data_IF_999022938475
#
_entry.id   IF_999022938475
#
_cell.length_a   1.000
_cell.length_b   1.000
_cell.length_c   1.000
_cell.angle_alpha   90.00
_cell.angle_beta   90.00
_cell.angle_gamma   90.00
#
_symmetry.space_group_name_H-M   'P 1'
#
loop_
_entity.id
_entity.type
_entity.pdbx_description
1 polymer ?
#
# COMPACT_ATOMS: atom_id res chain seq x y z
N UNK A 1 -13.41 23.59 11.17
CA UNK A 1 -14.33 22.40 11.02
C UNK A 1 -13.71 21.77 9.67
N UNK A 2 -14.01 22.55 8.60
CA UNK A 2 -13.69 22.33 6.87
C UNK A 2 -12.16 21.59 6.62
N UNK A 3 -11.63 22.63 7.45
CA UNK A 3 -9.39 22.70 6.75
C UNK A 3 -9.71 20.97 7.31
N UNK A 4 -9.92 20.70 8.55
CA UNK A 4 -9.51 19.21 9.01
C UNK A 4 -10.02 18.15 8.06
N UNK A 5 -11.93 18.32 7.64
CA UNK A 5 -12.10 17.39 6.63
C UNK A 5 -11.48 16.92 5.44
N UNK A 6 -10.94 18.41 4.84
CA UNK A 6 -10.31 17.59 3.79
C UNK A 6 -8.82 17.39 3.94
N UNK A 7 -7.61 17.76 5.08
CA UNK A 7 -6.82 17.21 5.34
C UNK A 7 -7.49 15.76 5.38
N UNK A 8 -8.02 15.50 6.54
CA UNK A 8 -8.87 13.47 6.41
C UNK A 8 -8.98 13.00 5.13
N UNK A 9 -9.61 14.11 4.22
CA UNK A 9 -9.97 13.38 2.70
C UNK A 9 -8.73 13.30 2.28
N UNK A 10 -7.62 13.84 2.32
CA UNK A 10 -6.22 13.99 1.19
C UNK A 10 -5.38 13.29 1.70
N UNK A 11 -5.55 12.73 3.24
CA UNK A 11 -4.39 11.54 4.15
C UNK A 11 -5.34 10.24 3.17
N UNK A 12 -6.23 10.16 2.75
CA UNK A 12 -7.09 8.79 1.75
C UNK A 12 -7.02 7.69 3.25
N UNK A 13 -7.85 7.26 4.03
CA UNK A 13 -7.41 6.39 5.35
C UNK A 13 -7.61 5.65 5.12
N UNK A 14 -8.77 5.09 3.47
CA UNK A 14 -8.90 3.69 3.73
C UNK A 14 -7.59 2.75 2.78
N UNK A 15 -6.97 4.25 2.06
CA UNK A 15 -5.47 3.54 1.57
C UNK A 15 -4.60 3.11 2.36
N UNK A 16 -5.04 3.00 4.04
CA UNK A 16 -3.48 3.19 4.87
C UNK A 16 -3.60 1.68 5.35
N UNK A 17 -4.16 0.90 5.25
CA UNK A 17 -4.75 -0.78 4.83
C UNK A 17 -3.64 -1.11 4.24
N UNK A 18 -3.00 -0.63 3.12
CA UNK A 18 -2.16 -1.21 2.04
C UNK A 18 -0.76 -0.92 2.46
N UNK A 19 -0.80 0.12 3.07
CA UNK A 19 0.56 0.40 4.21
C UNK A 19 0.99 -0.08 5.57
N UNK A 20 0.10 -0.40 6.60
CA UNK A 20 0.34 -1.09 7.68
C UNK A 20 -0.38 -2.41 7.48
N UNK A 21 -0.75 -3.27 6.62
CA UNK A 21 -1.05 -4.60 6.66
C UNK A 21 0.54 -5.34 5.93
N UNK A 22 1.39 -4.88 4.95
CA UNK A 22 2.72 -5.46 4.43
C UNK A 22 3.42 -5.49 6.15
N UNK A 23 3.56 -4.47 6.79
CA UNK A 23 4.41 -4.34 8.11
C UNK A 23 4.05 -5.16 9.37
N UNK A 24 2.37 -5.24 9.62
CA UNK A 24 1.84 -6.24 10.30
C UNK A 24 2.05 -7.84 9.57
N UNK A 25 2.24 -8.10 8.54
CA UNK A 25 2.68 -9.26 8.30
C UNK A 25 3.91 -9.88 8.01
N UNK A 26 5.11 -8.70 8.23
CA UNK A 26 5.97 -8.81 8.66
C UNK A 26 6.64 -9.00 10.24
N UNK A 27 6.01 -8.08 10.83
CA UNK A 27 5.79 -8.65 12.17
C UNK A 27 5.32 -10.17 12.60
N UNK A 28 4.25 -10.42 11.67
CA UNK A 28 3.73 -11.58 12.11
C UNK A 28 5.19 -12.94 11.75
N UNK A 29 5.04 -12.62 10.51
CA UNK A 29 6.37 -13.48 10.42
C UNK A 29 7.27 -13.49 11.10
N UNK A 30 8.13 -12.42 11.48
CA UNK A 30 9.28 -12.60 12.63
C UNK A 30 9.06 -12.87 13.85
N UNK A 31 7.73 -12.56 14.45
CA UNK A 31 7.17 -13.03 15.66
C UNK A 31 7.24 -14.71 15.67
N UNK A 32 6.52 -15.24 14.51
CA UNK A 32 6.71 -16.68 14.90
C UNK A 32 8.42 -17.64 14.34
N UNK A 33 8.90 -17.22 14.44
CA UNK A 33 10.20 -17.58 13.79
C UNK A 33 10.90 -17.34 15.10
N UNK A 34 11.45 -18.76 15.66
CA UNK A 34 12.51 -18.88 16.60
C UNK A 34 13.75 -18.05 17.11
N UNK A 35 13.75 -17.85 15.63
CA UNK A 35 15.37 -17.54 15.61
C UNK A 35 15.50 -15.48 16.19
N UNK A 36 14.13 -15.19 15.86
CA UNK A 36 14.03 -13.61 16.40
C UNK A 36 13.33 -13.75 17.31
N UNK A 37 13.44 -12.92 18.03
CA UNK A 37 12.74 -12.28 19.76
C UNK A 37 12.16 -11.28 19.54
N UNK A 38 11.07 -11.15 18.63
CA UNK A 38 10.35 -9.47 18.11
C UNK A 38 8.84 -9.95 18.54
N UNK A 39 8.32 -8.70 19.79
CA UNK A 39 7.30 -9.03 20.55
C UNK A 39 6.29 -8.07 19.15
N UNK A 40 4.91 -8.20 19.60
CA UNK A 40 3.61 -7.40 18.27
C UNK A 40 3.19 -6.54 19.23
N UNK A 41 3.65 -5.83 20.75
CA UNK A 41 3.41 -4.88 21.91
C UNK A 41 5.05 -4.42 21.79
N UNK A 42 5.96 -4.58 21.20
CA UNK A 42 7.39 -4.19 21.33
C UNK A 42 7.15 -2.83 20.94
N UNK A 43 7.97 -1.20 21.38
CA UNK A 43 8.25 -0.30 20.69
C UNK A 43 8.53 -0.20 19.38
N UNK A 44 9.33 -0.68 18.88
CA UNK A 44 10.24 -0.89 17.56
C UNK A 44 8.69 -1.54 17.05
N UNK A 45 7.93 -2.41 16.95
CA UNK A 45 7.23 -2.88 16.15
C UNK A 45 6.16 -1.74 16.01
N UNK A 46 5.39 -1.47 16.85
CA UNK A 46 4.88 0.06 17.18
C UNK A 46 5.19 1.51 16.49
N UNK A 47 6.93 1.86 16.62
CA UNK A 47 7.26 2.58 15.62
C UNK A 47 7.12 2.24 14.59
N UNK A 48 7.46 1.07 13.72
CA UNK A 48 7.40 0.43 12.55
C UNK A 48 6.06 0.44 11.56
N UNK A 49 5.21 0.13 12.40
CA UNK A 49 3.37 0.72 12.20
C UNK A 49 3.44 1.97 11.75
N UNK A 50 3.86 3.28 12.89
CA UNK A 50 3.82 4.34 13.19
C UNK A 50 4.48 4.91 11.39
N UNK A 51 5.51 4.29 11.33
CA UNK A 51 6.30 5.23 10.22
C UNK A 51 5.61 4.48 9.32
N UNK A 52 5.73 3.67 8.75
CA UNK A 52 4.52 2.76 7.45
C UNK A 52 3.55 3.95 7.47
N UNK A 53 2.21 4.09 8.20
CA UNK A 53 1.75 4.58 8.40
C UNK A 53 1.75 6.21 7.65
N UNK A 54 2.62 6.74 8.52
CA UNK A 54 3.10 8.17 8.50
C UNK A 54 3.78 8.46 6.70
N UNK A 55 4.30 7.05 6.04
CA UNK A 55 4.87 7.62 5.19
C UNK A 55 3.55 7.39 4.02
N UNK A 56 3.25 6.32 4.09
CA UNK A 56 1.54 6.46 3.51
C UNK A 56 0.68 7.82 3.64
N UNK A 57 0.80 8.22 4.54
CA UNK A 57 -0.15 9.99 4.88
C UNK A 57 1.12 10.97 4.09
N UNK A 58 1.86 10.49 3.69
CA UNK A 58 2.77 11.46 3.60
C UNK A 58 2.86 11.19 1.79
N UNK A 59 2.59 10.09 1.74
CA UNK A 59 3.14 9.85 -0.47
C UNK A 59 1.26 10.14 -0.69
N UNK A 60 0.47 9.62 0.28
CA UNK A 60 -0.87 10.23 -0.12
C UNK A 60 -1.16 12.29 -0.37
N UNK A 61 -0.35 12.76 0.42
CA UNK A 61 -0.76 14.01 0.74
C UNK A 61 0.23 14.75 -0.54
N UNK A 62 1.29 14.55 -0.97
CA UNK A 62 2.01 14.45 -2.41
C UNK A 62 1.46 14.22 -3.25
N UNK A 63 0.71 12.76 -3.40
CA UNK A 63 -0.19 12.74 -4.55
C UNK A 63 -1.37 13.71 -4.95
N UNK A 64 -2.15 13.94 -4.13
CA UNK A 64 -2.78 15.53 -4.15
C UNK A 64 -2.07 16.14 -5.23
N UNK A 65 -1.46 16.51 -4.22
CA UNK A 65 -0.19 17.87 -4.47
C UNK A 65 0.34 17.69 -6.62
N UNK A 66 0.99 16.82 -6.35
CA UNK A 66 1.20 16.62 -8.17
C UNK A 66 -0.12 16.44 -9.00
N UNK A 67 -0.89 16.13 -8.24
CA UNK A 67 -2.05 16.50 -9.23
C UNK A 67 -2.94 18.40 -9.00
N UNK A 68 -2.40 18.90 -8.14
CA UNK A 68 -2.35 20.79 -8.31
C UNK A 68 -2.46 20.94 -9.30
N UNK A 69 -1.53 21.25 -10.31
CA UNK A 69 -1.40 21.60 -11.51
C UNK A 69 -2.02 21.06 -12.90
N UNK A 70 -2.45 20.19 -12.76
CA UNK A 70 -3.41 18.72 -13.42
C UNK A 70 -4.70 18.65 -13.08
N UNK A 71 -5.47 19.44 -13.92
CA UNK A 71 -7.40 18.95 -13.83
C UNK A 71 -7.76 20.03 -13.03
N UNK A 72 -8.67 20.72 -13.44
CA UNK A 72 -10.18 21.28 -13.00
C UNK A 72 -11.02 20.06 -13.36
N UNK A 73 -11.38 19.56 -12.21
CA UNK A 73 -12.43 18.00 -12.60
C UNK A 73 -13.57 18.34 -12.07
N UNK A 74 -14.18 18.42 -13.13
CA UNK A 74 -15.62 18.81 -13.25
C UNK A 74 -16.63 17.94 -12.42
N UNK A 75 -17.30 18.51 -11.01
CA UNK A 75 -18.01 17.83 -10.19
C UNK A 75 -18.92 17.33 -10.69
N UNK A 76 -18.30 15.91 -11.09
CA UNK A 76 -20.00 14.95 -11.60
C UNK A 76 -20.78 15.28 -9.97
N UNK A 77 -22.14 15.96 -9.68
CA UNK A 77 -22.99 16.03 -9.34
C UNK A 77 -23.20 14.20 -8.66
N UNK A 78 -22.89 13.76 -7.99
CA UNK A 78 -23.65 12.28 -7.53
C UNK A 78 -24.49 12.66 -6.23
N UNK A 79 -26.14 12.53 -6.37
CA UNK A 79 -26.75 12.93 -5.51
C UNK A 79 -26.55 12.33 -3.48
N UNK A 80 -26.07 13.56 -3.40
CA UNK A 80 -24.81 13.94 -1.72
C UNK A 80 -25.42 13.18 -0.53
N UNK A 81 -25.96 12.06 -0.79
CA UNK A 81 -26.73 11.20 0.76
C UNK A 81 -25.39 9.63 0.93
N UNK A 82 -24.75 9.52 -0.07
CA UNK A 82 -24.04 7.86 0.00
C UNK A 82 -22.71 7.86 -0.19
N UNK A 83 -21.94 8.47 -0.21
CA UNK A 83 -19.80 8.48 -0.14
C UNK A 83 -19.45 9.93 0.17
N UNK A 84 -18.86 9.85 1.33
CA UNK A 84 -17.81 10.66 1.80
C UNK A 84 -16.70 10.40 0.41
N UNK A 85 -16.47 9.70 -0.40
CA UNK A 85 -15.27 9.96 -0.94
C UNK A 85 -14.56 10.30 -2.50
N UNK A 86 -15.80 11.50 -3.01
CA UNK A 86 -15.10 11.82 -3.69
C UNK A 86 -15.80 14.08 -4.32
N UNK A 87 -15.18 14.12 -2.55
CA UNK A 87 -15.02 15.38 -2.97
C UNK A 87 -13.54 16.04 -2.90
N UNK A 88 -13.00 15.61 -4.80
CA UNK A 88 -11.68 16.38 -4.40
C UNK A 88 -12.22 17.65 -4.69
N UNK A 89 -11.71 18.29 -3.06
CA UNK A 89 -12.37 19.96 -3.22
C UNK A 89 -11.00 20.78 -3.90
N UNK A 90 -11.04 21.22 -5.01
CA UNK A 90 -10.83 22.41 -5.76
C UNK A 90 -10.86 23.26 -4.48
N UNK A 91 -9.26 23.64 -3.92
CA UNK A 91 -8.88 24.66 -3.77
C UNK A 91 -8.86 24.86 -2.20
N UNK A 92 -9.16 23.59 -1.19
CA UNK A 92 -9.09 23.94 0.56
C UNK A 92 -7.74 23.83 1.00
N UNK A 93 -6.78 23.17 0.09
CA UNK A 93 -5.52 22.83 0.84
C UNK A 93 -4.43 23.81 0.06
N UNK A 94 -3.87 24.88 0.31
CA UNK A 94 -2.94 25.52 -0.46
C UNK A 94 -1.65 24.51 -0.69
N UNK A 95 -0.48 24.73 -1.53
CA UNK A 95 0.49 24.67 -2.26
C UNK A 95 1.66 24.11 -0.53
N UNK A 96 1.21 25.74 0.23
CA UNK A 96 1.86 25.72 1.58
C UNK A 96 1.65 24.75 2.40
N UNK A 97 0.08 24.57 2.58
CA UNK A 97 -0.17 23.51 3.23
C UNK A 97 0.32 22.23 3.71
N UNK A 98 0.33 21.71 2.08
CA UNK A 98 0.38 20.12 2.03
C UNK A 98 2.13 20.08 1.85
N UNK A 99 3.25 21.13 1.97
CA UNK A 99 4.29 21.63 1.71
C UNK A 99 4.36 21.24 3.59
N UNK A 100 4.20 22.25 4.35
CA UNK A 100 3.82 21.92 5.53
C UNK A 100 3.73 20.20 6.52
N UNK A 101 2.56 20.05 6.09
CA UNK A 101 2.15 18.88 6.34
C UNK A 101 2.82 17.66 5.98
N UNK A 102 3.46 17.42 4.81
CA UNK A 102 4.14 16.92 4.29
C UNK A 102 5.72 16.59 5.08
N UNK A 103 6.00 17.83 5.02
CA UNK A 103 7.77 18.19 6.01
C UNK A 103 7.04 17.67 7.36
N UNK A 104 6.02 18.05 8.43
CA UNK A 104 5.56 17.70 9.45
C UNK A 104 5.84 15.90 9.67
N UNK A 105 4.82 14.91 8.64
CA UNK A 105 5.34 13.37 8.48
C UNK A 105 6.64 13.49 8.63
N UNK A 106 7.46 13.73 7.77
CA UNK A 106 8.91 13.61 7.46
C UNK A 106 9.76 13.68 8.58
N UNK A 107 9.22 14.77 9.35
CA UNK A 107 10.16 15.03 10.85
C UNK A 107 9.66 14.36 11.60
N UNK A 108 8.54 13.68 11.86
CA UNK A 108 8.11 12.60 12.76
C UNK A 108 8.24 11.60 13.05
N UNK A 109 8.68 10.98 11.60
CA UNK A 109 9.25 9.56 10.76
C UNK A 109 10.49 9.37 11.57
N UNK A 110 11.70 10.15 11.11
CA UNK A 110 12.84 10.68 11.65
C UNK A 110 12.64 10.97 12.65
N UNK A 111 11.88 11.82 13.73
CA UNK A 111 12.09 11.43 15.56
C UNK A 111 11.63 9.96 15.48
N UNK A 112 10.52 8.93 15.36
CA UNK A 112 10.46 7.99 15.60
C UNK A 112 11.37 6.96 15.31
N UNK A 113 12.20 7.04 14.14
CA UNK A 113 13.18 6.22 13.46
C UNK A 113 14.78 6.71 15.11
N UNK A 114 14.77 7.74 15.45
CA UNK A 114 16.29 8.09 16.44
C UNK A 114 15.54 7.68 17.64
N UNK A 115 13.82 7.55 18.15
CA UNK A 115 13.16 7.14 19.50
C UNK A 115 13.70 5.65 19.42
N UNK A 116 13.37 4.58 17.78
CA UNK A 116 13.64 2.93 18.31
C UNK A 116 15.08 2.97 18.19
N UNK A 117 16.00 3.89 17.93
CA UNK A 117 17.55 3.31 17.99
C UNK A 117 17.98 3.69 19.13
N UNK A 118 17.43 4.57 19.66
CA UNK A 118 17.92 5.01 21.00
C UNK A 118 17.39 3.80 22.24
N UNK A 119 16.08 3.62 21.70
CA UNK A 119 15.58 2.49 23.31
C UNK A 119 16.08 1.15 23.02
N UNK A 120 16.51 0.95 21.67
CA UNK A 120 16.59 -0.22 21.30
C UNK A 120 18.30 -0.23 21.00
N UNK A 121 18.96 0.64 21.17
CA UNK A 121 20.62 0.41 20.99
C UNK A 121 20.91 -0.42 19.14
N UNK A 122 19.99 0.06 18.34
CA UNK A 122 20.06 -0.20 17.40
C UNK A 122 21.64 0.17 16.23
N UNK A 123 22.10 -0.60 15.67
CA UNK A 123 23.18 -0.49 14.61
C UNK A 123 23.15 0.50 14.25
N UNK A 124 23.60 1.73 13.90
CA UNK A 124 24.03 2.70 13.07
C UNK A 124 23.96 2.22 11.68
N UNK A 125 24.28 1.81 11.07
CA UNK A 125 23.86 1.42 9.51
C UNK A 125 22.55 0.94 9.13
N UNK A 126 21.70 0.63 10.28
CA UNK A 126 20.27 -0.03 10.16
C UNK A 126 19.55 0.94 10.47
N UNK A 127 20.12 2.06 11.32
CA UNK A 127 19.11 3.41 10.98
C UNK A 127 19.59 4.09 9.93
N UNK A 128 20.57 4.56 9.60
CA UNK A 128 21.16 5.16 8.85
C UNK A 128 20.22 4.85 7.25
N UNK A 129 20.68 3.26 6.77
CA UNK A 129 19.94 2.79 5.40
C UNK A 129 18.37 3.06 5.40
N UNK A 130 17.74 2.85 6.50
CA UNK A 130 16.25 3.28 6.52
C UNK A 130 15.87 4.86 6.48
N UNK A 131 16.30 5.03 7.20
CA UNK A 131 16.97 7.05 7.44
C UNK A 131 16.80 7.53 5.77
N UNK A 132 17.96 6.88 5.32
CA UNK A 132 18.16 7.23 3.83
C UNK A 132 16.76 6.92 2.85
N UNK A 133 16.03 5.56 2.81
CA UNK A 133 15.18 5.23 2.23
C UNK A 133 13.78 5.87 2.10
N UNK A 134 14.07 6.47 3.54
CA UNK A 134 12.42 7.74 3.91
C UNK A 134 12.61 9.18 3.13
N UNK A 135 14.31 9.20 3.20
CA UNK A 135 14.53 10.54 2.54
C UNK A 135 14.37 10.53 1.40
N UNK A 136 14.71 9.74 0.89
CA UNK A 136 14.81 9.11 -1.20
C UNK A 136 13.05 9.04 -1.35
N UNK A 137 12.24 8.31 -0.18
CA UNK A 137 10.83 8.32 -0.40
C UNK A 137 10.27 9.80 -0.86
N UNK A 138 10.61 10.41 0.48
CA UNK A 138 10.09 11.92 0.80
C UNK A 138 10.33 12.33 -0.48
N UNK A 139 11.86 12.93 -1.18
CA UNK A 139 12.28 13.35 -2.33
C UNK A 139 11.57 13.24 -3.36
N UNK A 140 11.31 11.84 -3.38
CA UNK A 140 10.41 11.84 -4.56
C UNK A 140 8.84 11.68 -4.73
N UNK A 141 8.40 11.48 -3.61
CA UNK A 141 7.25 12.67 -3.15
C UNK A 141 6.68 13.86 -3.58
N UNK A 142 8.11 14.38 -3.20
CA UNK A 142 7.90 15.82 -3.50
C UNK A 142 8.09 16.58 -4.53
N UNK A 143 8.89 15.72 -5.34
CA UNK A 143 9.65 15.91 -6.74
C UNK A 143 8.05 16.31 -7.76
N UNK A 144 7.37 15.87 -7.60
CA UNK A 144 5.41 15.86 -8.40
C UNK A 144 6.75 15.19 -9.82
N UNK A 145 7.82 14.54 -9.93
CA UNK A 145 7.95 14.21 -11.16
C UNK A 145 7.56 13.25 -11.50
N UNK A 146 6.62 13.34 -12.87
CA UNK A 146 6.26 11.73 -13.42
C UNK A 146 7.54 10.80 -13.95
N UNK A 147 7.17 9.75 -13.86
CA UNK A 147 8.38 8.66 -14.15
C UNK A 147 8.00 8.47 -16.07
N UNK A 148 9.10 8.70 -16.40
CA UNK A 148 9.39 8.86 -17.91
C UNK A 148 8.56 7.41 -18.54
N UNK A 149 8.92 6.05 -17.82
CA UNK A 149 8.57 4.67 -18.70
C UNK A 149 7.11 4.32 -18.40
N UNK A 150 6.54 3.87 -19.19
CA UNK A 150 5.02 3.71 -19.27
C UNK A 150 4.89 2.26 -17.90
N UNK A 151 3.90 2.07 -16.86
CA UNK A 151 3.73 1.48 -15.92
C UNK A 151 4.29 1.06 -14.99
N UNK A 152 5.77 2.28 -14.84
CA UNK A 152 6.82 2.67 -13.79
C UNK A 152 5.88 2.68 -12.74
N UNK A 153 4.92 3.81 -12.42
CA UNK A 153 4.41 4.21 -11.47
C UNK A 153 3.31 3.08 -10.75
N UNK A 154 3.02 2.69 -11.48
CA UNK A 154 2.39 1.07 -11.03
C UNK A 154 3.14 0.38 -10.13
N UNK A 155 4.10 0.10 -11.21
CA UNK A 155 5.31 -0.92 -10.43
C UNK A 155 5.89 -0.55 -9.63
N UNK A 156 6.17 0.91 -9.26
CA UNK A 156 6.71 1.55 -7.79
C UNK A 156 6.00 2.01 -6.85
N UNK A 157 4.61 1.86 -7.19
CA UNK A 157 3.77 1.50 -6.19
C UNK A 157 3.53 0.29 -5.53
N UNK A 158 3.45 -0.78 -6.25
CA UNK A 158 3.82 -2.49 -6.30
C UNK A 158 5.23 -2.93 -5.25
N UNK A 159 6.31 -2.29 -5.58
CA UNK A 159 7.48 -2.20 -5.10
C UNK A 159 7.45 -1.91 -4.05
N UNK A 160 6.86 -1.02 -3.70
CA UNK A 160 7.26 0.21 -2.34
C UNK A 160 6.09 -0.08 -1.59
N UNK A 161 5.08 -0.54 -1.89
CA UNK A 161 4.20 -1.14 -0.67
C UNK A 161 4.30 -2.58 -0.03
N UNK A 162 4.94 -3.39 -1.45
CA UNK A 162 5.17 -4.53 -0.27
C UNK A 162 6.71 -4.60 -0.57
N UNK A 163 7.70 -5.57 -1.28
CA UNK A 163 9.26 -6.05 -1.43
C UNK A 163 9.64 -4.67 -0.73
N UNK A 164 9.80 -3.51 -0.69
CA UNK A 164 10.31 -2.55 -0.21
C UNK A 164 9.80 -2.04 1.33
N UNK A 165 8.67 -2.27 1.82
CA UNK A 165 7.87 -1.44 3.02
C UNK A 165 8.54 -2.76 3.55
N UNK A 166 8.24 -4.22 3.34
CA UNK A 166 8.22 -5.85 4.47
C UNK A 166 9.83 -5.54 4.36
N UNK A 167 10.69 -5.59 3.59
CA UNK A 167 12.37 -5.82 3.65
C UNK A 167 12.59 -4.61 4.61
N UNK A 168 12.26 -3.20 4.40
CA UNK A 168 12.93 -2.36 5.14
C UNK A 168 12.35 -2.34 6.75
N UNK A 169 11.19 -2.71 6.75
CA UNK A 169 10.34 -3.59 8.15
C UNK A 169 11.66 -4.61 8.79
N UNK A 170 11.40 -5.59 7.91
CA UNK A 170 12.23 -6.60 8.84
C UNK A 170 13.61 -6.34 9.05
N UNK A 171 14.33 -5.71 8.21
CA UNK A 171 15.94 -4.91 8.47
C UNK A 171 15.81 -3.72 9.87
N UNK A 172 14.87 -3.20 9.39
CA UNK A 172 14.61 -2.33 11.01
C UNK A 172 14.56 -2.93 12.26
N UNK A 173 13.69 -4.16 12.22
CA UNK A 173 13.22 -4.91 13.83
C UNK A 173 14.15 -5.52 13.82
N UNK A 174 14.90 -6.20 12.72
CA UNK A 174 16.31 -7.65 13.10
C UNK A 174 17.57 -7.38 12.37
N UNK A 175 17.55 -6.05 11.72
CA UNK A 175 19.03 -6.03 10.86
C UNK A 175 19.01 -6.75 9.73
N UNK A 176 18.59 -7.74 9.78
CA UNK A 176 18.48 -9.08 8.45
C UNK A 176 17.22 -8.93 7.23
N UNK A 177 17.85 -9.67 6.38
CA UNK A 177 16.46 -9.78 5.53
C UNK A 177 15.92 -11.44 5.41
N UNK A 178 14.98 -11.80 6.23
CA UNK A 178 14.75 -13.05 6.47
C UNK A 178 13.92 -13.85 5.27
N UNK A 179 14.37 -14.82 4.81
CA UNK A 179 13.97 -15.42 3.19
C UNK A 179 12.03 -15.68 3.59
N UNK A 180 11.61 -16.14 4.19
CA UNK A 180 9.90 -16.08 4.62
C UNK A 180 9.82 -14.52 4.68
N UNK A 181 10.22 -13.44 5.02
CA UNK A 181 10.10 -12.07 4.14
C UNK A 181 9.76 -11.79 3.16
N UNK A 182 11.10 -12.05 2.61
CA UNK A 182 11.41 -11.73 1.39
C UNK A 182 10.23 -12.48 0.30
N UNK A 183 10.17 -13.84 0.86
CA UNK A 183 9.18 -15.16 -0.67
C UNK A 183 7.56 -14.41 0.04
N UNK A 184 7.12 -13.84 1.19
CA UNK A 184 5.49 -13.30 1.25
C UNK A 184 5.53 -12.11 1.01
N UNK A 185 6.60 -11.23 0.58
CA UNK A 185 6.88 -9.78 -0.68
C UNK A 185 6.20 -9.76 -1.65
N UNK A 186 6.59 -11.45 -2.77
CA UNK A 186 5.87 -11.19 -4.10
C UNK A 186 4.62 -11.42 -4.40
N UNK A 187 3.98 -12.48 -3.23
CA UNK A 187 2.41 -12.37 -3.33
C UNK A 187 1.97 -10.81 -3.38
N UNK A 188 2.04 -10.24 -2.24
CA UNK A 188 1.93 -8.65 -2.02
C UNK A 188 2.30 -7.65 -2.62
N UNK A 189 3.14 -7.90 -3.38
CA UNK A 189 3.85 -7.10 -4.37
C UNK A 189 2.41 -7.69 -5.74
N UNK A 190 2.22 -8.50 -6.07
CA UNK A 190 1.00 -9.10 -7.03
C UNK A 190 -0.12 -8.36 -7.11
N UNK A 191 -0.86 -8.55 -5.63
CA UNK A 191 -1.99 -8.46 -5.35
C UNK A 191 -1.78 -6.39 -5.30
N UNK A 192 -0.53 -5.89 -5.16
CA UNK A 192 -1.07 -4.27 -5.25
C UNK A 192 -0.70 -4.18 -6.65
N UNK A 193 -0.29 -4.74 -7.15
CA UNK A 193 0.24 -4.75 -8.95
C UNK A 193 -1.28 -4.74 -9.33
N UNK A 194 -1.99 -5.82 -9.20
CA UNK A 194 -3.53 -5.98 -9.66
C UNK A 194 -3.74 -4.89 -9.37
N UNK A 195 -4.46 -4.23 -7.79
CA UNK A 195 -5.26 -3.07 -7.52
C UNK A 195 -4.63 -1.61 -8.59
N UNK A 196 -3.34 -1.59 -8.72
CA UNK A 196 -3.28 -0.30 -9.30
C UNK A 196 -3.72 -0.23 -10.77
N UNK A 197 -3.80 -1.65 -11.14
CA UNK A 197 -4.27 -1.76 -12.93
C UNK A 197 -5.56 -1.71 -12.91
N UNK A 198 -6.65 -2.13 -11.94
CA UNK A 198 -7.92 -1.85 -11.36
C UNK A 198 -8.26 -0.73 -11.55
N UNK A 199 -7.59 0.28 -10.83
CA UNK A 199 -8.00 1.63 -10.47
C UNK A 199 -7.39 2.37 -11.42
N UNK A 200 -6.08 1.76 -12.18
CA UNK A 200 -6.09 3.24 -13.52
C UNK A 200 -6.93 2.55 -14.67
N UNK A 201 -7.75 1.45 -14.84
CA UNK A 201 -8.51 1.05 -15.80
C UNK A 201 -9.83 1.47 -15.25
N UNK A 202 -10.19 1.79 -14.04
CA UNK A 202 -11.49 2.38 -13.94
C UNK A 202 -11.09 4.52 -14.11
N UNK A 203 -9.88 4.61 -14.53
CA UNK A 203 -9.45 6.27 -14.38
C UNK A 203 -9.12 6.50 -15.78
N UNK A 204 -9.02 5.27 -16.55
CA UNK A 204 -8.56 5.49 -18.45
C UNK A 204 -9.46 6.18 -19.30
N UNK A 205 -10.50 6.35 -18.73
CA UNK A 205 -12.03 6.70 -19.69
C UNK A 205 -11.63 8.50 -19.45
N UNK A 206 -11.46 8.50 -17.97
CA UNK A 206 -11.56 10.30 -17.99
C UNK A 206 -9.44 10.96 -18.39
N UNK A 207 -8.70 10.00 -18.02
CA UNK A 207 -7.59 10.37 -18.04
C UNK A 207 -7.12 10.38 -19.77
N UNK A 208 -7.79 9.74 -20.61
CA UNK A 208 -7.89 9.99 -21.82
C UNK A 208 -8.13 11.05 -22.50
N UNK A 209 -9.70 11.91 -21.85
CA UNK A 209 -10.02 12.94 -22.39
C UNK A 209 -9.09 13.98 -21.64
N UNK A 210 -8.73 13.84 -21.01
CA UNK A 210 -8.12 14.56 -20.53
C UNK A 210 -6.38 15.13 -20.83
N UNK A 211 -6.52 14.56 -22.11
CA UNK A 211 -4.81 13.99 -22.44
C UNK A 211 -3.90 14.28 -21.61
N UNK A 212 -4.23 13.21 -20.83
CA UNK A 212 -2.98 12.69 -19.65
C UNK A 212 -2.26 11.05 -20.29
N UNK A 213 -2.77 11.12 -21.65
CA UNK A 213 -2.10 9.93 -22.55
C UNK A 213 -1.07 9.79 -22.46
N UNK A 214 -0.66 9.08 -21.94
CA UNK A 214 0.82 8.13 -22.20
C UNK A 214 1.36 7.38 -20.63
N UNK A 215 1.50 7.53 -19.59
CA UNK A 215 2.28 6.97 -18.54
C UNK A 215 1.51 5.60 -17.92
N UNK A 216 0.31 5.58 -18.07
CA UNK A 216 -0.28 4.55 -16.72
C UNK A 216 -0.26 3.13 -17.85
N UNK A 217 0.03 2.20 -17.02
CA UNK A 217 0.30 0.78 -17.89
C UNK A 217 -1.67 0.61 -18.80
N UNK A 218 -2.38 1.00 -17.85
CA UNK A 218 -3.82 -0.07 -17.96
C UNK A 218 -4.42 1.38 -19.18
N UNK A 219 -3.63 2.58 -19.29
CA UNK A 219 -4.12 3.69 -20.01
C UNK A 219 -3.53 3.16 -21.49
N UNK A 220 -2.55 2.45 -21.67
CA UNK A 220 -1.42 2.45 -23.05
C UNK A 220 -2.32 1.22 -23.41
N UNK A 221 -2.66 -0.28 -22.63
CA UNK A 221 -2.98 -1.48 -22.98
C UNK A 221 -4.35 -1.24 -23.27
N UNK A 222 -5.05 -2.29 -24.26
CA UNK A 222 -6.45 -2.17 -24.35
C UNK A 222 -6.90 -2.62 -23.38
N UNK A 223 -8.78 -2.44 -22.94
CA UNK A 223 -9.33 -2.91 -22.37
C UNK A 223 -9.21 -4.37 -21.97
N UNK A 224 -9.52 -5.31 -22.89
CA UNK A 224 -8.88 -6.49 -22.50
C UNK A 224 -7.58 -7.38 -22.65
N UNK A 225 -6.19 -6.83 -22.60
CA UNK A 225 -5.61 -6.77 -22.03
C UNK A 225 -4.69 -6.53 -20.68
N UNK A 226 -5.39 -5.40 -20.16
CA UNK A 226 -5.48 -4.86 -19.20
C UNK A 226 -6.10 -5.70 -18.14
N UNK A 227 -7.93 -6.02 -18.14
CA UNK A 227 -8.24 -7.15 -17.41
C UNK A 227 -7.44 -8.59 -17.70
N UNK A 228 -6.61 -8.91 -18.79
CA UNK A 228 -5.90 -10.67 -18.57
C UNK A 228 -4.58 -10.30 -17.96
N UNK A 229 -4.28 -9.12 -17.48
CA UNK A 229 -2.66 -8.85 -16.37
C UNK A 229 -3.46 -9.13 -15.17
N UNK A 230 -5.01 -8.18 -15.45
CA UNK A 230 -5.11 -8.19 -13.68
C UNK A 230 -5.30 -9.24 -13.03
N UNK A 231 -6.42 -10.10 -13.96
CA UNK A 231 -6.37 -12.11 -13.42
C UNK A 231 -5.28 -11.93 -13.67
N UNK A 232 -3.81 -12.30 -14.18
CA UNK A 232 -2.66 -13.21 -14.01
C UNK A 232 -2.07 -12.97 -12.94
N UNK A 233 -1.84 -11.52 -12.61
CA UNK A 233 -1.23 -10.95 -10.90
C UNK A 233 -2.10 -11.49 -9.85
N UNK A 234 -3.20 -11.15 -10.17
CA UNK A 234 -4.89 -11.84 -8.69
C UNK A 234 -4.33 -12.87 -8.63
N UNK A 235 -4.38 -13.93 -9.83
CA UNK A 235 -4.36 -15.40 -9.26
C UNK A 235 -3.02 -15.51 -9.29
N UNK A 236 -2.06 -15.32 -9.64
CA UNK A 236 -0.12 -15.19 -9.45
C UNK A 236 -0.01 -15.23 -7.41
N UNK A 237 -0.77 -13.87 -6.91
CA UNK A 237 -0.90 -13.40 -6.04
C UNK A 237 -1.66 -14.78 -4.70
N UNK A 238 -2.42 -15.63 -5.30
CA UNK A 238 -3.56 -16.21 -4.60
C UNK A 238 -2.85 -17.87 -4.61
N UNK A 239 -2.54 -17.69 -5.97
CA UNK A 239 -1.21 -19.48 -5.92
C UNK A 239 -0.09 -18.95 -5.01
N UNK A 240 0.50 -18.05 -4.79
CA UNK A 240 1.71 -17.93 -4.15
C UNK A 240 1.77 -18.11 -2.59
N UNK A 241 0.44 -17.29 -2.55
CA UNK A 241 -0.09 -17.16 -0.99
C UNK A 241 -0.65 -18.36 -0.72
N UNK A 242 -1.29 -19.21 -1.13
CA UNK A 242 -1.52 -20.74 -0.86
C UNK A 242 -0.53 -21.51 -0.93
N UNK A 243 0.67 -21.62 -1.82
CA UNK A 243 1.84 -22.46 -1.95
C UNK A 243 3.11 -22.14 -0.52
N UNK A 244 2.88 -21.05 -0.13
CA UNK A 244 3.64 -20.18 0.98
C UNK A 244 2.66 -20.79 2.51
N UNK A 245 1.43 -20.61 2.06
CA UNK A 245 0.76 -21.11 3.35
C UNK A 245 0.75 -22.22 3.57
N UNK A 246 0.66 -23.50 2.71
CA UNK A 246 0.90 -24.86 2.70
C UNK A 246 2.44 -24.97 3.20
N UNK A 247 3.36 -24.67 2.35
CA UNK A 247 5.04 -24.77 2.84
C UNK A 247 5.51 -24.39 4.41
N UNK A 248 5.05 -23.37 4.98
CA UNK A 248 5.14 -22.86 6.46
C UNK A 248 4.20 -23.65 7.30
N UNK A 249 3.25 -24.56 6.72
CA UNK A 249 1.92 -24.87 7.61
C UNK A 249 1.20 -23.49 8.12
N UNK A 250 0.86 -22.69 7.92
CA UNK A 250 -0.26 -21.75 8.52
C UNK A 250 -1.41 -22.07 7.62
N UNK A 251 -2.10 -22.13 8.57
CA UNK A 251 -3.82 -21.85 8.19
C UNK A 251 -4.20 -21.27 7.32
N UNK A 252 -4.06 -19.83 7.23
CA UNK A 252 -4.79 -19.14 6.46
C UNK A 252 -5.42 -19.64 5.55
N UNK A 253 -4.91 -20.95 4.54
CA UNK A 253 -5.34 -21.51 3.08
C UNK A 253 -6.81 -21.16 3.24
N UNK A 254 -7.54 -21.66 4.51
CA UNK A 254 -9.00 -21.41 4.27
C UNK A 254 -9.64 -20.16 4.48
N UNK A 255 -9.19 -18.82 4.51
CA UNK A 255 -8.97 -17.60 4.86
C UNK A 255 -8.73 -17.25 2.98
N UNK A 256 -7.89 -17.36 1.97
CA UNK A 256 -7.58 -17.44 1.43
C UNK A 256 -8.93 -18.30 0.44
N UNK A 257 -9.25 -19.28 0.95
CA UNK A 257 -10.21 -20.44 -0.27
C UNK A 257 -11.40 -19.55 -0.43
N UNK A 258 -12.12 -19.09 1.32
CA UNK A 258 -13.18 -18.26 1.01
C UNK A 258 -13.31 -16.92 0.62
N UNK A 259 -12.38 -16.36 0.19
CA UNK A 259 -12.10 -15.16 -0.62
C UNK A 259 -11.81 -15.05 -1.54
N UNK A 260 -11.92 -16.45 -2.42
CA UNK A 260 -11.68 -17.18 -4.10
C UNK A 260 -13.15 -16.47 -4.29
N UNK A 261 -14.34 -16.34 -3.55
CA UNK A 261 -15.85 -15.75 -4.28
C UNK A 261 -15.64 -14.43 -4.89
N UNK A 262 -15.32 -13.59 -3.54
CA UNK A 262 -15.07 -12.20 -3.99
C UNK A 262 -14.13 -11.73 -4.75
N UNK A 263 -13.11 -12.68 -5.02
CA UNK A 263 -12.37 -12.01 -6.36
C UNK A 263 -12.63 -12.65 -7.54
N UNK A 264 -13.44 -13.62 -7.91
CA UNK A 264 -14.55 -14.40 -9.09
C UNK A 264 -15.16 -13.23 -9.22
N UNK A 265 -15.89 -12.45 -8.20
CA UNK A 265 -17.26 -11.72 -8.32
C UNK A 265 -16.47 -10.18 -8.71
N UNK A 266 -15.30 -9.83 -8.23
CA UNK A 266 -14.66 -8.86 -8.71
C UNK A 266 -13.77 -8.72 -9.96
N UNK A 267 -13.61 -9.48 -10.48
CA UNK A 267 -13.08 -10.44 -12.31
C UNK A 267 -14.31 -10.36 -12.65
N UNK A 268 -15.08 -10.50 -12.84
CA UNK A 268 -16.48 -10.97 -13.26
C UNK A 268 -17.01 -8.84 -13.17
N UNK A 269 -17.00 -8.31 -12.42
CA UNK A 269 -17.28 -6.63 -12.43
C UNK A 269 -16.23 -5.92 -13.30
N UNK A 270 -14.66 -6.47 -13.44
CA UNK A 270 -14.25 -5.80 -14.47
C UNK A 270 -14.61 -6.27 -16.05
N UNK A 271 -14.52 -8.00 -16.17
CA UNK A 271 -15.12 -8.10 -17.49
C UNK A 271 -16.11 -7.44 -17.79
N UNK A 272 -17.48 -7.09 -17.28
CA UNK A 272 -18.29 -6.29 -17.25
C UNK A 272 -17.91 -5.01 -17.79
N UNK A 273 -17.03 -4.33 -17.18
CA UNK A 273 -16.92 -3.08 -17.11
C UNK A 273 -17.59 -2.21 -16.41
N UNK A 274 -17.68 -2.79 -15.24
CA UNK A 274 -17.96 -2.34 -13.70
C UNK A 274 -17.45 -1.57 -12.99
N UNK A 275 -16.13 -1.01 -13.32
CA UNK A 275 -15.24 -0.46 -12.72
C UNK A 275 -15.16 0.70 -11.60
N UNK A 276 -16.54 1.08 -11.57
CA UNK A 276 -16.90 2.26 -10.48
C UNK A 276 -16.38 1.48 -8.97
N UNK A 277 -17.11 0.67 -8.81
CA UNK A 277 -16.83 0.19 -7.00
C UNK A 277 -15.73 -0.89 -7.05
N UNK A 278 -14.73 -0.86 -8.26
CA UNK A 278 -13.35 -1.98 -8.42
C UNK A 278 -12.50 -1.81 -7.46
N UNK A 279 -11.66 -0.96 -6.92
CA UNK A 279 -10.71 -0.49 -6.36
C UNK A 279 -11.35 -0.20 -4.96
N UNK A 280 -12.50 -0.40 -4.44
CA UNK A 280 -13.09 -0.21 -3.04
C UNK A 280 -13.30 -1.94 -3.07
N UNK A 281 -13.72 -3.03 -3.89
CA UNK A 281 -14.02 -4.15 -3.32
C UNK A 281 -13.01 -4.95 -3.35
N UNK A 282 -11.73 -4.32 -3.90
CA UNK A 282 -10.40 -4.73 -4.21
C UNK A 282 -9.54 -4.26 -2.88
N UNK A 283 -9.61 -3.37 -2.24
CA UNK A 283 -8.79 -2.70 -1.01
C UNK A 283 -9.86 -3.54 0.13
N UNK A 284 -10.97 -3.72 0.04
CA UNK A 284 -11.52 -4.31 1.10
C UNK A 284 -11.42 -6.33 1.11
N UNK A 285 -11.08 -6.81 0.17
CA UNK A 285 -10.54 -7.80 -0.28
C UNK A 285 -9.06 -8.44 0.46
N UNK A 286 -8.44 -7.27 -0.16
CA UNK A 286 -7.19 -7.05 0.38
C UNK A 286 -6.81 -6.85 1.84
N UNK A 287 -8.05 -6.19 2.91
CA UNK A 287 -7.90 -6.12 3.83
C UNK A 287 -8.40 -7.13 4.58
N UNK A 288 -9.46 -8.15 3.86
CA UNK A 288 -9.60 -9.46 4.65
C UNK A 288 -8.85 -10.86 4.52
N UNK A 289 -7.73 -10.44 3.48
CA UNK A 289 -6.58 -11.69 3.30
C UNK A 289 -6.04 -11.12 4.17
N UNK A 290 -5.27 -9.98 4.12
CA UNK A 290 -4.35 -9.71 4.83
C UNK A 290 -4.46 -9.83 6.60
N UNK A 291 -5.46 -9.44 6.86
CA UNK A 291 -6.00 -9.64 7.92
C UNK A 291 -6.10 -10.90 8.26
N UNK A 292 -6.91 -11.91 8.03
CA UNK A 292 -6.77 -13.02 7.77
C UNK A 292 -5.16 -14.56 8.02
N UNK A 293 -4.68 -13.58 7.17
CA UNK A 293 -3.16 -14.06 7.27
C UNK A 293 -2.15 -13.92 8.21
N UNK A 294 -2.71 -12.29 8.41
CA UNK A 294 -2.43 -12.35 9.95
C UNK A 294 -2.16 -13.24 11.31
N UNK A 295 -3.49 -12.86 11.27
CA UNK A 295 -4.06 -14.13 12.58
C UNK A 295 -3.50 -15.49 12.61
N UNK A 296 -3.62 -16.15 11.63
CA UNK A 296 -3.45 -17.31 11.10
C UNK A 296 -1.93 -17.67 11.07
N UNK A 297 -1.15 -16.51 10.56
CA UNK A 297 0.77 -16.85 10.92
C UNK A 297 0.56 -16.78 12.96
N UNK A 298 0.40 -16.06 13.64
CA UNK A 298 0.28 -15.68 14.74
C UNK A 298 -0.42 -16.71 15.09
N UNK A 299 -1.37 -17.45 14.99
CA UNK A 299 -2.14 -18.98 15.58
C UNK A 299 -0.74 -20.01 15.52
N UNK A 300 -0.51 -20.36 14.15
CA UNK A 300 0.66 -21.26 13.67
C UNK A 300 2.11 -20.93 14.79
N UNK A 301 2.24 -19.74 15.24
CA UNK A 301 3.11 -19.57 16.14
C UNK A 301 3.28 -19.54 17.69
N UNK A 302 1.77 -19.68 18.00
CA UNK A 302 0.94 -19.77 18.82
C UNK A 302 1.77 -21.37 19.35
N UNK A 303 0.83 -22.59 18.46
CA UNK A 303 0.86 -23.46 19.02
C UNK A 303 2.36 -24.11 18.57
N UNK A 304 3.43 -24.01 18.03
CA UNK A 304 4.50 -23.95 18.35
C UNK A 304 5.44 -23.56 19.05
N UNK A 305 5.25 -23.23 20.04
CA UNK A 305 5.50 -22.93 21.73
C UNK A 305 4.67 -23.63 22.51
#
# INVERSE_FOLDING_TARGET
MQYAKSVISAIQPRTLFASALPVLLTIALLWESPAYSVSFVDVDALSAVAIAVLVQMLANLNAVYGNFHRVFQPLKIRKANTDPENKIVINLLSQTSVTRWSGLYYVLVLVLLAVSHFVKHKENHVTGAISMLVSVAFYYCRSGRSLPIVGLEEMLFAATTGPITMLATAYLLVGELPWRVIFYSFPVANFVMAFTIAKSAKDAPFARRMGATTKSLALRLDFQLSYQFFLLLAALSYVMLFLLGMLMGHLGNFVLLATITNLKDISEDFRNEQLDELPAKMAKLGGTLGFGLIVSIMICGFFLY
#
